data_IF_914947402370
#
_entry.id   IF_914947402370
#
_cell.length_a   1.000
_cell.length_b   1.000
_cell.length_c   1.000
_cell.angle_alpha   90.00
_cell.angle_beta   90.00
_cell.angle_gamma   90.00
#
_symmetry.space_group_name_H-M   'P 1'
#
loop_
_entity.id
_entity.type
_entity.pdbx_description
1 polymer ?
#
# COMPACT_ATOMS: atom_id res chain seq x y z
N UNK A 1 7.93 -22.40 6.16
CA UNK A 1 7.12 -22.07 4.93
C UNK A 1 7.24 -20.29 5.73
N UNK A 2 8.37 -19.66 4.74
CA UNK A 2 8.16 -18.31 5.01
C UNK A 2 7.24 -17.66 4.24
N UNK A 3 6.73 -16.93 5.21
CA UNK A 3 5.71 -16.29 4.58
C UNK A 3 6.00 -14.91 3.49
N UNK A 4 5.75 -14.86 2.70
CA UNK A 4 6.09 -13.28 1.56
C UNK A 4 7.74 -13.06 1.54
N UNK A 5 7.97 -13.31 0.36
CA UNK A 5 9.73 -12.45 0.06
C UNK A 5 9.46 -11.55 0.50
N UNK A 6 10.95 -10.97 1.35
CA UNK A 6 11.07 -9.91 2.28
C UNK A 6 10.96 -8.89 1.09
N UNK A 7 10.84 -8.79 0.12
CA UNK A 7 11.46 -7.53 -0.77
C UNK A 7 10.14 -6.73 -1.17
N UNK A 8 9.11 -7.82 -1.30
CA UNK A 8 7.41 -7.26 -1.55
C UNK A 8 6.37 -6.31 -0.08
N UNK A 9 6.79 -7.07 0.50
CA UNK A 9 6.61 -5.92 2.07
C UNK A 9 7.32 -5.09 2.11
N UNK A 10 8.37 -4.60 1.80
CA UNK A 10 9.08 -3.58 2.08
C UNK A 10 8.82 -2.22 1.63
N UNK A 11 8.59 -2.25 -0.02
CA UNK A 11 7.67 -1.47 -0.66
C UNK A 11 6.19 -0.56 -0.07
N UNK A 12 5.58 -1.68 0.31
CA UNK A 12 4.31 -1.78 0.95
C UNK A 12 4.44 -0.74 2.13
N UNK A 13 5.56 -1.92 2.81
CA UNK A 13 5.69 -1.26 4.27
C UNK A 13 6.39 0.66 4.11
N UNK A 14 7.29 0.77 3.19
CA UNK A 14 7.59 2.41 2.68
C UNK A 14 6.48 3.65 2.45
N UNK A 15 5.55 2.93 2.03
CA UNK A 15 4.42 3.43 1.48
C UNK A 15 3.37 4.13 2.77
N UNK A 16 3.23 2.79 3.22
CA UNK A 16 2.30 2.64 4.57
C UNK A 16 2.86 3.84 5.92
N UNK A 17 4.56 3.75 5.70
CA UNK A 17 4.76 5.14 6.79
C UNK A 17 4.12 6.29 5.85
N UNK A 18 4.62 6.48 4.63
CA UNK A 18 4.55 7.85 4.51
C UNK A 18 2.37 8.25 4.12
N UNK A 19 2.22 7.30 4.80
CA UNK A 19 0.45 7.43 4.60
C UNK A 19 -0.21 7.26 5.64
N UNK A 20 -0.48 8.03 6.35
CA UNK A 20 -1.79 8.19 7.42
C UNK A 20 -2.75 7.85 6.92
N UNK A 21 -3.99 7.80 8.12
CA UNK A 21 -4.99 6.77 8.20
C UNK A 21 -5.93 7.80 6.93
N UNK A 22 -5.79 9.30 7.32
CA UNK A 22 -6.44 10.26 6.61
C UNK A 22 -6.23 10.25 5.14
N UNK A 23 -5.05 9.87 5.01
CA UNK A 23 -4.38 10.21 3.44
C UNK A 23 -5.10 8.66 2.95
N UNK A 24 -4.93 8.07 3.41
CA UNK A 24 -5.84 6.48 3.20
C UNK A 24 -7.01 6.49 2.49
N UNK A 25 -7.90 7.03 3.31
CA UNK A 25 -9.32 7.47 3.18
C UNK A 25 -9.47 8.17 2.03
N UNK A 26 -8.72 9.23 2.00
CA UNK A 26 -8.50 10.52 0.78
C UNK A 26 -8.45 9.53 -0.35
N UNK A 27 -7.01 8.77 -0.32
CA UNK A 27 -6.43 8.10 -1.65
C UNK A 27 -7.61 7.23 -1.93
N UNK A 28 -8.12 6.54 -1.32
CA UNK A 28 -9.26 5.30 -1.94
C UNK A 28 -10.45 6.07 -2.79
N UNK A 29 -11.04 7.65 -2.17
CA UNK A 29 -11.90 8.56 -2.70
C UNK A 29 -11.52 8.97 -3.86
N UNK A 30 -10.03 9.65 -4.09
CA UNK A 30 -9.44 9.92 -5.15
C UNK A 30 -9.32 8.72 -6.32
N UNK A 31 -9.34 7.65 -5.94
CA UNK A 31 -8.76 6.19 -6.57
C UNK A 31 -10.80 5.88 -7.56
N UNK A 32 -11.53 6.23 -6.29
CA UNK A 32 -13.01 6.01 -7.05
C UNK A 32 -13.43 7.26 -7.99
N UNK A 33 -12.94 8.21 -7.76
CA UNK A 33 -13.39 9.59 -8.50
C UNK A 33 -12.76 9.54 -9.90
N UNK A 34 -11.37 9.27 -10.16
CA UNK A 34 -10.27 8.92 -11.52
C UNK A 34 -11.11 7.39 -11.93
N UNK A 35 -11.35 6.34 -11.54
CA UNK A 35 -12.17 5.18 -11.69
C UNK A 35 -13.87 5.47 -12.38
N UNK A 36 -13.83 6.31 -13.22
CA UNK A 36 -15.19 6.55 -13.67
C UNK A 36 -16.11 5.67 -14.31
N UNK A 37 -15.43 4.18 -14.84
CA UNK A 37 -15.85 3.28 -14.91
C UNK A 37 -16.27 1.75 -14.38
N UNK A 38 -15.56 2.75 -12.97
CA UNK A 38 -16.37 1.65 -11.66
C UNK A 38 -15.13 -0.14 -12.26
N UNK A 39 -13.96 0.27 -12.97
CA UNK A 39 -13.24 -1.33 -13.48
C UNK A 39 -12.41 -1.41 -12.17
N UNK A 40 -12.40 -0.70 -11.03
CA UNK A 40 -11.82 -0.90 -9.85
C UNK A 40 -10.14 -1.18 -10.03
N UNK A 41 -9.97 -0.46 -11.42
CA UNK A 41 -8.35 -0.65 -12.21
C UNK A 41 -7.71 0.49 -11.87
N UNK A 42 -6.63 1.12 -11.88
CA UNK A 42 -6.09 2.32 -12.55
C UNK A 42 -5.07 1.82 -12.75
N UNK A 43 -4.49 2.80 -14.07
CA UNK A 43 -3.03 2.38 -14.89
C UNK A 43 -2.03 3.32 -13.87
N UNK A 44 -0.72 2.55 -14.18
CA UNK A 44 0.58 3.42 -13.59
C UNK A 44 0.47 4.75 -13.64
N UNK A 45 0.48 4.97 -14.63
CA UNK A 45 0.18 6.26 -14.60
C UNK A 45 -0.79 7.44 -13.82
N UNK A 46 -1.81 6.83 -13.49
CA UNK A 46 -2.64 7.34 -12.53
C UNK A 46 -2.27 6.70 -11.31
N UNK A 47 -1.87 5.85 -10.82
CA UNK A 47 -1.54 5.53 -9.77
C UNK A 47 -0.25 6.26 -8.83
N UNK A 48 0.88 6.73 -10.35
CA UNK A 48 1.22 7.91 -10.01
C UNK A 48 1.22 9.39 -9.91
N UNK A 49 -0.07 10.01 -10.90
CA UNK A 49 -0.38 10.87 -10.52
C UNK A 49 -1.29 11.39 -9.44
N UNK A 50 -1.82 10.20 -8.87
CA UNK A 50 -2.55 10.33 -7.29
C UNK A 50 -1.40 10.24 -6.48
N UNK A 51 -0.24 9.39 -6.61
CA UNK A 51 0.46 9.16 -5.24
C UNK A 51 1.11 10.31 -5.25
N UNK A 52 1.88 11.26 -6.03
CA UNK A 52 2.07 13.02 -6.68
C UNK A 52 1.23 13.83 -5.57
N UNK A 53 0.15 13.92 -5.91
CA UNK A 53 -1.37 14.51 -5.43
C UNK A 53 -1.03 14.57 -3.58
N UNK A 54 -0.41 13.25 -3.78
CA UNK A 54 -1.09 13.09 -1.64
C UNK A 54 0.51 13.80 -1.08
N UNK A 55 1.44 14.39 -2.17
CA UNK A 55 3.37 14.53 -1.51
C UNK A 55 3.38 13.79 -0.17
N UNK A 56 3.49 12.46 -1.13
CA UNK A 56 4.44 11.18 -0.31
C UNK A 56 5.75 10.74 -0.37
N UNK A 57 6.20 12.05 -1.74
CA UNK A 57 7.76 11.82 -1.32
C UNK A 57 8.30 10.40 -2.10
N UNK A 58 7.65 9.83 -2.49
CA UNK A 58 7.80 8.32 -3.33
C UNK A 58 8.26 8.80 -5.05
N UNK A 59 9.19 7.87 -5.22
CA UNK A 59 9.94 8.45 -6.44
C UNK A 59 9.89 7.20 -7.37
N UNK A 60 9.89 6.90 -8.62
CA UNK A 60 9.52 6.10 -9.32
C UNK A 60 9.67 4.56 -9.27
N UNK A 61 11.05 4.78 -8.46
CA UNK A 61 11.69 3.11 -8.18
C UNK A 61 10.74 2.81 -7.28
N UNK A 62 9.76 3.25 -5.99
CA UNK A 62 8.99 2.87 -5.24
C UNK A 62 8.00 2.38 -5.93
N UNK A 63 7.24 3.23 -6.86
CA UNK A 63 6.02 3.00 -7.82
C UNK A 63 6.45 1.79 -8.52
N UNK A 64 7.65 1.74 -9.23
CA UNK A 64 7.47 0.96 -10.12
C UNK A 64 7.91 -0.77 -9.07
N UNK A 65 8.01 -0.77 -7.98
CA UNK A 65 8.66 -2.07 -6.87
C UNK A 65 6.98 -2.39 -6.68
N UNK A 66 5.83 -1.72 -6.68
CA UNK A 66 4.41 -1.86 -6.29
C UNK A 66 4.20 -2.75 -7.56
N UNK A 67 4.42 -2.07 -8.62
CA UNK A 67 3.67 -2.66 -10.25
C UNK A 67 4.25 -3.76 -10.10
N UNK A 68 5.49 -4.52 -9.64
CA UNK A 68 6.27 -5.50 -9.65
C UNK A 68 5.83 -6.75 -8.59
N UNK A 69 5.21 -6.06 -7.46
CA UNK A 69 4.41 -7.01 -6.76
C UNK A 69 3.77 -8.12 -7.46
N UNK A 70 3.33 -9.39 -6.59
CA UNK A 70 2.74 -10.63 -7.52
C UNK A 70 1.00 -10.26 -7.28
N UNK A 71 0.76 -9.59 -6.63
CA UNK A 71 -0.29 -8.92 -6.80
C UNK A 71 -1.10 -8.53 -7.95
N UNK A 72 -0.15 -7.75 -8.85
CA UNK A 72 0.18 -6.76 -10.11
C UNK A 72 0.31 -7.87 -11.34
N UNK A 73 1.10 -8.79 -10.99
CA UNK A 73 2.00 -9.46 -12.06
C UNK A 73 1.02 -10.02 -13.41
N UNK A 74 -0.21 -10.14 -12.97
CA UNK A 74 -0.91 -10.76 -14.12
C UNK A 74 -2.17 -9.31 -14.93
N UNK A 75 -1.74 -8.11 -14.15
CA UNK A 75 -2.09 -6.89 -14.50
C UNK A 75 -1.27 -5.75 -15.03
N UNK A 76 -1.37 -6.69 -16.73
CA UNK A 76 -0.63 -5.58 -17.72
C UNK A 76 -1.06 -4.48 -17.60
N UNK A 77 0.22 -3.49 -17.07
CA UNK A 77 -0.17 -1.90 -16.75
C UNK A 77 -0.95 -1.15 -15.76
N UNK A 78 -1.58 -2.34 -14.94
CA UNK A 78 -2.77 -2.00 -14.29
C UNK A 78 -2.48 -2.34 -13.18
N UNK A 79 -3.74 -1.81 -11.56
CA UNK A 79 -3.37 -1.83 -10.17
C UNK A 79 -4.68 -2.16 -10.06
N UNK A 80 -5.13 -2.80 -9.29
CA UNK A 80 -6.49 -3.25 -8.57
C UNK A 80 -5.44 -2.17 -7.23
N UNK A 81 -6.61 -1.10 -7.08
CA UNK A 81 -6.56 0.10 -6.00
C UNK A 81 -7.41 -0.54 -4.74
N UNK A 82 -8.38 -1.35 -4.63
CA UNK A 82 -9.38 -2.11 -3.73
C UNK A 82 -7.87 -3.46 -2.76
N UNK A 83 -7.05 -4.12 -3.98
CA UNK A 83 -6.34 -4.49 -3.63
C UNK A 83 -4.95 -3.90 -3.03
N UNK A 84 -4.78 -2.91 -3.31
CA UNK A 84 -3.72 -2.24 -2.81
C UNK A 84 -4.15 -1.38 -1.54
N UNK A 85 -5.07 -0.89 -1.54
CA UNK A 85 -5.65 -0.27 -0.43
C UNK A 85 -5.59 -0.92 0.95
N UNK A 86 -6.48 -2.48 0.32
CA UNK A 86 -6.63 -3.55 1.57
C UNK A 86 -5.19 -3.78 2.23
N UNK A 87 -3.88 -4.10 0.86
CA UNK A 87 -2.69 -4.12 1.86
C UNK A 87 -2.07 -3.74 2.75
N UNK A 88 -1.99 -2.60 2.23
CA UNK A 88 -1.75 -0.85 2.57
C UNK A 88 -2.40 -1.29 4.21
N UNK A 89 -3.80 -1.75 4.75
CA UNK A 89 -4.49 -1.74 5.67
C UNK A 89 -3.88 -2.75 6.68
N UNK A 90 -3.55 -4.02 6.04
CA UNK A 90 -3.05 -5.32 6.77
C UNK A 90 -2.26 -5.05 7.06
N UNK A 91 -0.47 -4.44 6.28
CA UNK A 91 0.53 -4.26 6.72
C UNK A 91 0.63 -3.34 8.13
N UNK A 92 -0.17 -2.30 8.22
CA UNK A 92 -0.59 -1.55 9.29
C UNK A 92 -1.32 -1.91 10.48
N UNK A 93 -2.06 -2.85 10.33
CA UNK A 93 -2.60 -3.97 11.83
C UNK A 93 -1.35 -4.71 11.89
N UNK A 94 -0.90 -5.37 11.08
CA UNK A 94 0.29 -6.06 11.33
C UNK A 94 1.73 -5.39 12.06
N UNK A 95 1.94 -4.20 12.15
CA UNK A 95 2.94 -3.31 12.25
C UNK A 95 2.53 -2.55 13.67
N UNK A 96 0.98 -2.17 13.78
CA UNK A 96 0.47 -2.24 15.22
C UNK A 96 0.27 -4.11 16.32
N UNK A 97 0.35 -4.77 15.80
CA UNK A 97 0.40 -5.91 16.04
C UNK A 97 1.34 -6.47 16.67
N UNK A 98 2.45 -6.14 15.86
CA UNK A 98 4.09 -6.14 15.99
C UNK A 98 4.58 -5.30 17.40
N UNK A 99 4.38 -4.10 17.60
CA UNK A 99 4.36 -3.08 18.45
C UNK A 99 3.52 -3.24 19.52
N UNK A 100 2.37 -3.69 20.05
CA UNK A 100 1.77 -3.90 20.72
C UNK A 100 2.55 -5.62 21.81
N UNK A 101 2.72 -6.62 20.66
CA UNK A 101 3.20 -7.90 21.38
C UNK A 101 4.48 -7.69 22.26
N UNK A 102 5.27 -6.27 22.05
CA UNK A 102 6.92 -6.24 23.07
C UNK A 102 5.84 -5.54 24.05
N UNK A 103 5.10 -5.18 24.39
CA UNK A 103 4.42 -4.56 25.96
C UNK A 103 4.06 -5.55 26.85
N UNK A 104 3.80 -6.84 26.39
CA UNK A 104 3.07 -8.12 27.12
C UNK A 104 4.66 -8.68 28.15
N UNK A 105 5.51 -8.62 27.40
CA UNK A 105 6.60 -9.03 28.12
C UNK A 105 7.39 -8.35 29.35
N UNK A 106 6.91 -6.99 29.73
CA UNK A 106 7.82 -5.85 30.82
C UNK A 106 7.15 -5.47 31.56
N UNK A 107 5.45 -6.75 32.40
CA UNK A 107 4.61 -6.19 33.27
C UNK A 107 4.53 -7.41 34.26
N UNK A 108 5.91 -8.44 33.64
CA UNK A 108 6.01 -9.28 35.13
C UNK A 108 7.03 -9.66 35.53
N UNK A 109 7.55 -8.54 36.93
CA UNK A 109 8.47 -9.06 37.76
C UNK A 109 8.04 -8.16 38.89
#
# INVERSE_FOLDING_TARGET
MNLLGTEEVLYLKVIVERLSEEKIHSLRETFKTIDSEKSRRVTYKELKSILESFDTNLDNSDISGLMQTPMNEHLKDTVDYEEFIAAIVRLKELQDEEANDRLDSSTKV
#
